data_IF_784482886941
#
_entry.id   IF_784482886941
#
_cell.length_a   1.000
_cell.length_b   1.000
_cell.length_c   1.000
_cell.angle_alpha   90.00
_cell.angle_beta   90.00
_cell.angle_gamma   90.00
#
_symmetry.space_group_name_H-M   'P 1'
#
loop_
_entity.id
_entity.type
_entity.pdbx_description
1 polymer ?
#
# COMPACT_ATOMS: atom_id res chain seq x y z
N UNK A 1 18.91 60.53 -35.12
CA UNK A 1 18.51 59.51 -35.31
C UNK A 1 18.32 59.07 -33.96
N UNK A 2 17.02 58.53 -33.45
CA UNK A 2 16.66 58.55 -31.61
C UNK A 2 17.59 57.76 -31.23
N UNK A 3 17.41 58.16 -29.35
CA UNK A 3 17.78 57.89 -28.18
C UNK A 3 17.01 56.72 -27.86
N UNK A 4 17.07 55.60 -27.30
CA UNK A 4 16.33 54.64 -26.64
C UNK A 4 17.06 53.88 -25.37
N UNK A 5 16.71 53.82 -24.27
CA UNK A 5 17.01 54.09 -23.15
C UNK A 5 17.81 52.14 -22.77
N UNK A 6 18.27 51.90 -22.29
CA UNK A 6 18.86 50.70 -21.66
C UNK A 6 18.36 50.41 -19.78
N UNK A 7 17.11 50.10 -19.76
CA UNK A 7 17.16 49.88 -18.30
C UNK A 7 16.71 48.27 -18.53
N UNK A 8 18.38 47.47 -17.93
CA UNK A 8 18.29 46.03 -17.17
C UNK A 8 19.80 45.66 -17.03
N UNK A 9 20.03 45.34 -15.99
CA UNK A 9 21.68 44.59 -15.72
C UNK A 9 20.95 43.53 -14.64
N UNK A 10 21.98 42.57 -14.53
CA UNK A 10 21.54 41.14 -15.35
C UNK A 10 21.66 39.77 -14.32
N UNK A 11 21.07 39.16 -14.91
CA UNK A 11 21.86 37.77 -14.26
C UNK A 11 23.08 37.71 -13.55
N UNK A 12 23.39 37.13 -12.93
CA UNK A 12 24.89 36.52 -12.18
C UNK A 12 25.47 35.72 -11.31
N UNK A 13 24.70 34.16 -11.53
CA UNK A 13 25.71 33.36 -10.80
C UNK A 13 27.34 33.00 -10.07
N UNK A 14 26.82 32.64 -8.98
CA UNK A 14 27.90 32.01 -8.29
C UNK A 14 28.62 31.90 -6.39
N UNK A 15 28.09 31.58 -5.82
CA UNK A 15 29.58 30.90 -4.84
C UNK A 15 28.74 29.75 -4.03
N UNK A 16 29.97 28.81 -3.89
CA UNK A 16 29.75 27.64 -3.08
C UNK A 16 30.81 27.98 -2.26
N UNK A 17 30.78 27.28 -1.18
CA UNK A 17 31.74 26.81 0.27
C UNK A 17 31.47 27.84 1.62
N UNK A 18 31.64 27.89 2.80
CA UNK A 18 31.98 27.25 3.53
C UNK A 18 30.71 27.40 4.70
N UNK A 19 30.01 26.24 5.48
CA UNK A 19 29.67 26.20 6.63
C UNK A 19 29.47 24.84 7.21
N UNK A 20 30.52 23.79 7.64
CA UNK A 20 29.41 22.88 8.63
C UNK A 20 29.40 23.04 9.38
N UNK A 21 28.10 22.61 9.99
CA UNK A 21 27.48 22.26 11.24
C UNK A 21 26.32 21.77 12.24
N UNK A 22 25.71 21.43 12.57
CA UNK A 22 24.39 21.28 12.87
C UNK A 22 23.53 20.47 12.25
N UNK A 23 23.18 19.30 13.33
CA UNK A 23 21.63 18.92 13.14
C UNK A 23 21.10 17.64 12.26
N UNK A 24 21.50 16.29 12.11
CA UNK A 24 20.92 15.32 11.27
C UNK A 24 19.74 14.72 12.46
N UNK A 25 18.83 15.35 12.36
CA UNK A 25 17.44 13.95 12.44
C UNK A 25 16.66 14.58 11.47
N UNK A 26 16.81 14.19 10.28
CA UNK A 26 15.58 13.67 9.08
C UNK A 26 14.94 12.45 9.47
N UNK A 27 14.40 12.19 10.07
CA UNK A 27 13.52 11.31 10.08
C UNK A 27 12.85 10.65 8.79
N UNK A 28 13.12 9.61 9.09
CA UNK A 28 12.92 8.58 7.53
C UNK A 28 11.22 8.58 7.39
N UNK A 29 11.20 9.40 6.11
CA UNK A 29 10.21 9.94 6.03
C UNK A 29 10.03 8.38 4.80
N UNK A 30 9.00 7.55 5.06
CA UNK A 30 8.78 6.24 3.93
C UNK A 30 8.23 7.12 2.87
N UNK A 31 9.27 6.91 1.59
CA UNK A 31 8.87 7.74 0.47
C UNK A 31 7.32 6.64 -0.24
N UNK A 32 6.45 7.44 0.55
CA UNK A 32 4.94 6.92 -0.01
C UNK A 32 4.99 7.60 -1.20
N UNK A 33 4.54 6.35 -2.84
CA UNK A 33 4.96 6.61 -4.00
C UNK A 33 3.04 7.50 -4.09
N UNK A 34 3.55 8.70 -4.67
CA UNK A 34 2.21 9.48 -5.18
C UNK A 34 0.51 8.31 -5.15
N UNK A 35 1.01 7.24 -6.25
CA UNK A 35 0.14 6.24 -6.23
C UNK A 35 -1.11 5.94 -4.70
N UNK A 36 0.32 5.30 -3.42
CA UNK A 36 -0.40 5.13 -2.25
C UNK A 36 -1.04 6.41 -2.05
N UNK A 37 -0.45 7.47 -1.98
CA UNK A 37 -1.47 8.82 -1.07
C UNK A 37 -2.41 9.48 -1.84
N UNK A 38 -2.35 9.21 -3.08
CA UNK A 38 -3.86 9.26 -4.17
C UNK A 38 -4.87 8.45 -3.39
N UNK A 39 -4.52 6.79 -2.75
CA UNK A 39 -5.48 6.07 -2.26
C UNK A 39 -5.70 6.30 -0.74
N UNK A 40 -4.70 6.72 -0.16
CA UNK A 40 -4.85 7.37 1.36
C UNK A 40 -5.87 8.67 1.20
N UNK A 41 -5.56 9.37 0.80
CA UNK A 41 -6.79 10.52 0.29
C UNK A 41 -7.94 10.79 -0.25
N UNK A 42 -8.13 9.17 -1.21
CA UNK A 42 -9.30 8.65 -1.29
C UNK A 42 -10.53 8.15 0.07
N UNK A 43 -9.66 7.20 0.81
CA UNK A 43 -9.96 6.83 1.77
C UNK A 43 -10.33 7.71 3.10
N UNK A 44 -9.52 9.18 3.51
CA UNK A 44 -9.86 9.97 4.61
C UNK A 44 -10.88 10.69 3.91
N UNK A 45 -10.68 11.44 2.65
CA UNK A 45 -10.99 12.51 2.38
C UNK A 45 -12.46 12.40 1.41
N UNK A 46 -12.44 11.81 0.55
CA UNK A 46 -13.20 11.15 -0.95
C UNK A 46 -14.44 10.69 0.21
N UNK A 47 -14.25 9.65 0.70
CA UNK A 47 -15.36 8.71 1.33
C UNK A 47 -15.59 9.84 2.65
N UNK A 48 -15.04 10.57 3.48
CA UNK A 48 -15.70 11.22 4.37
C UNK A 48 -16.61 12.51 3.70
N UNK A 49 -16.08 12.99 2.20
CA UNK A 49 -17.17 13.81 1.62
C UNK A 49 -18.46 13.32 1.11
N UNK A 50 -18.40 11.98 0.61
CA UNK A 50 -19.82 11.01 0.52
C UNK A 50 -20.50 11.30 1.59
N UNK A 51 -19.91 10.46 2.70
CA UNK A 51 -20.40 10.41 4.04
C UNK A 51 -21.46 11.30 4.62
N UNK A 52 -20.84 12.81 4.22
CA UNK A 52 -21.28 13.77 5.13
C UNK A 52 -22.53 14.53 4.19
N UNK A 53 -22.61 14.47 2.61
CA UNK A 53 -23.55 14.14 1.40
C UNK A 53 -24.62 13.25 2.32
N UNK A 54 -24.41 11.99 2.50
CA UNK A 54 -25.47 11.07 3.03
C UNK A 54 -26.14 11.41 4.14
N UNK A 55 -25.17 12.12 5.69
CA UNK A 55 -25.59 12.40 6.50
C UNK A 55 -26.99 14.06 6.14
N UNK A 56 -26.48 14.85 5.10
CA UNK A 56 -27.32 15.91 4.52
C UNK A 56 -28.27 15.54 4.20
N UNK A 57 -29.05 14.17 3.24
CA UNK A 57 -29.81 14.61 2.95
C UNK A 57 -31.14 14.81 2.99
N UNK A 58 -31.51 14.75 4.17
CA UNK A 58 -32.67 14.90 4.95
C UNK A 58 -33.12 16.87 4.93
N UNK A 59 -31.77 17.40 5.03
CA UNK A 59 -31.56 18.88 5.23
C UNK A 59 -32.16 19.18 3.41
N UNK A 60 -31.45 17.96 2.68
CA UNK A 60 -31.97 18.35 0.95
C UNK A 60 -33.46 18.19 1.13
N UNK A 61 -33.77 17.60 1.12
CA UNK A 61 -35.40 17.29 1.39
C UNK A 61 -36.42 18.34 2.38
N UNK A 62 -35.72 18.55 3.48
CA UNK A 62 -36.35 19.58 4.14
C UNK A 62 -36.86 20.81 3.36
N UNK A 63 -35.13 21.80 3.06
CA UNK A 63 -35.10 22.70 2.02
C UNK A 63 -36.00 22.42 0.98
N UNK A 64 -36.23 21.60 0.03
CA UNK A 64 -37.12 21.22 -1.20
C UNK A 64 -38.59 21.61 -0.68
N UNK A 65 -39.39 20.76 0.67
CA UNK A 65 -40.22 20.78 0.89
C UNK A 65 -40.49 22.12 1.54
N UNK A 66 -39.70 22.64 2.52
CA UNK A 66 -40.37 24.12 2.93
C UNK A 66 -40.29 25.11 2.02
N UNK A 67 -39.50 25.21 0.87
CA UNK A 67 -39.68 26.06 -0.64
C UNK A 67 -40.87 25.69 -0.82
N UNK A 68 -41.89 24.14 -1.16
CA UNK A 68 -42.84 24.40 -1.78
C UNK A 68 -44.04 24.82 -0.57
N UNK A 69 -43.91 24.49 0.65
CA UNK A 69 -44.86 24.98 1.56
C UNK A 69 -44.45 26.32 1.77
N UNK A 70 -43.79 27.16 1.70
CA UNK A 70 -43.43 28.83 1.53
C UNK A 70 -44.14 29.00 0.73
N UNK A 71 -43.71 29.06 -0.71
CA UNK A 71 -44.17 29.08 -1.95
C UNK A 71 -46.19 29.22 -2.45
N UNK A 72 -46.49 27.71 -1.92
CA UNK A 72 -47.96 27.68 -1.96
C UNK A 72 -48.41 28.70 -0.80
N UNK A 73 -48.18 28.48 0.68
CA UNK A 73 -48.64 29.49 1.59
C UNK A 73 -48.80 31.52 0.83
N UNK A 74 -47.19 31.50 0.62
CA UNK A 74 -47.77 32.86 0.07
C UNK A 74 -48.33 33.58 -1.31
N UNK A 75 -48.20 31.95 -2.13
CA UNK A 75 -49.39 32.64 -3.31
C UNK A 75 -50.90 32.42 -2.83
N UNK A 76 -51.15 31.26 -1.91
CA UNK A 76 -52.31 31.54 -1.12
C UNK A 76 -53.06 32.60 -0.65
N UNK A 77 -51.71 33.55 0.29
CA UNK A 77 -52.14 34.45 1.16
C UNK A 77 -52.05 35.81 0.29
N UNK A 78 -51.51 35.70 -1.06
CA UNK A 78 -51.35 37.69 -0.99
C UNK A 78 -51.61 37.37 -2.59
N UNK A 79 -51.66 36.40 -3.17
CA UNK A 79 -51.75 35.88 -4.75
C UNK A 79 -50.56 36.34 -5.33
N UNK A 80 -50.75 36.00 -6.76
CA UNK A 80 -49.69 35.70 -7.88
C UNK A 80 -48.40 37.09 -7.81
N UNK A 81 -49.51 38.20 -7.61
CA UNK A 81 -48.30 39.44 -7.16
C UNK A 81 -47.22 39.72 -6.48
N UNK A 82 -47.35 39.14 -5.47
CA UNK A 82 -46.38 38.92 -4.36
C UNK A 82 -44.90 38.21 -4.45
N UNK A 83 -45.47 37.09 -4.88
CA UNK A 83 -44.72 35.83 -5.72
C UNK A 83 -43.69 36.40 -6.38
N UNK A 84 -44.09 36.60 -7.81
CA UNK A 84 -43.47 37.47 -8.55
C UNK A 84 -42.70 38.60 -8.18
N UNK A 85 -43.06 39.91 -6.95
CA UNK A 85 -42.25 40.47 -6.28
C UNK A 85 -40.85 40.12 -5.75
N UNK A 86 -40.86 39.22 -4.92
CA UNK A 86 -40.27 38.36 -4.01
C UNK A 86 -38.96 37.80 -4.88
N UNK A 87 -39.51 36.66 -6.26
CA UNK A 87 -38.88 36.30 -7.10
C UNK A 87 -37.82 37.47 -7.40
N UNK A 88 -38.38 38.51 -7.61
CA UNK A 88 -37.58 39.59 -9.19
C UNK A 88 -36.77 40.27 -7.53
N UNK A 89 -37.34 40.43 -6.40
CA UNK A 89 -35.88 40.66 -5.14
C UNK A 89 -34.62 39.48 -5.31
N UNK A 90 -35.22 38.22 -5.10
CA UNK A 90 -34.10 38.09 -4.87
C UNK A 90 -32.79 37.84 -6.22
N UNK A 91 -33.83 38.06 -7.69
CA UNK A 91 -33.34 37.80 -8.78
C UNK A 91 -32.12 39.46 -8.95
N UNK A 92 -32.31 40.36 -8.46
CA UNK A 92 -32.29 41.20 -8.23
C UNK A 92 -30.82 41.42 -7.43
N UNK A 93 -31.05 40.56 -6.08
CA UNK A 93 -30.14 40.52 -5.04
C UNK A 93 -28.91 39.46 -5.26
N UNK A 94 -29.63 38.34 -6.15
CA UNK A 94 -28.62 37.38 -6.65
C UNK A 94 -27.08 37.77 -7.28
N UNK A 95 -27.30 39.01 -7.79
CA UNK A 95 -25.93 39.36 -8.73
C UNK A 95 -25.05 40.24 -7.60
N UNK A 96 -25.91 41.28 -6.75
CA UNK A 96 -25.15 42.01 -6.08
C UNK A 96 -24.68 41.09 -4.61
N UNK A 97 -25.15 39.81 -4.02
CA UNK A 97 -24.51 38.83 -3.44
C UNK A 97 -22.99 38.25 -4.19
N UNK A 98 -23.43 37.64 -5.70
CA UNK A 98 -22.29 37.32 -6.25
C UNK A 98 -21.30 37.93 -5.99
N UNK A 99 -21.02 38.96 -6.24
CA UNK A 99 -19.69 39.54 -6.66
C UNK A 99 -18.88 39.76 -5.23
N UNK A 100 -19.35 40.11 -3.79
CA UNK A 100 -18.66 39.77 -2.26
C UNK A 100 -18.05 38.80 -1.88
N UNK A 101 -19.08 37.80 -2.55
CA UNK A 101 -18.67 36.32 -2.45
C UNK A 101 -17.60 36.11 -2.96
N UNK A 102 -17.96 36.07 -4.17
CA UNK A 102 -16.52 35.86 -5.04
C UNK A 102 -15.04 35.98 -5.04
N UNK A 103 -15.39 37.48 -4.36
CA UNK A 103 -14.08 38.35 -3.97
C UNK A 103 -13.93 37.43 -2.28
N UNK A 104 -14.54 37.33 -1.24
CA UNK A 104 -14.42 36.72 -0.18
C UNK A 104 -13.68 34.73 -0.41
N UNK A 105 -14.76 33.91 -1.26
CA UNK A 105 -13.82 33.18 -1.77
C UNK A 105 -12.60 32.81 -2.00
N UNK A 106 -12.20 34.37 -3.01
CA UNK A 106 -10.97 34.16 -3.97
C UNK A 106 -9.86 34.62 -2.28
N UNK A 107 -10.09 35.63 -1.39
CA UNK A 107 -9.52 35.73 -0.31
C UNK A 107 -9.18 35.02 0.83
N UNK A 108 -10.33 33.76 0.38
CA UNK A 108 -10.08 32.62 1.27
C UNK A 108 -8.96 31.25 1.29
N UNK A 109 -8.94 31.44 -0.09
CA UNK A 109 -8.54 30.23 -1.07
C UNK A 109 -6.90 30.91 -0.86
N UNK A 110 -6.86 32.19 -1.05
CA UNK A 110 -5.39 32.92 -0.42
C UNK A 110 -5.11 32.81 0.85
N UNK A 111 -5.49 32.62 1.72
CA UNK A 111 -5.27 32.44 3.30
C UNK A 111 -5.45 30.95 3.08
N UNK A 112 -6.16 29.76 2.54
CA UNK A 112 -6.00 28.70 2.99
C UNK A 112 -4.49 27.81 2.37
N UNK A 113 -3.96 28.75 1.14
CA UNK A 113 -2.59 28.60 0.61
C UNK A 113 -1.43 29.19 1.35
N UNK A 114 -1.51 29.30 2.93
CA UNK A 114 -0.69 29.95 3.46
C UNK A 114 -0.60 28.44 4.25
N UNK A 115 0.85 27.32 4.09
CA UNK A 115 0.90 26.97 5.69
C UNK A 115 0.74 26.85 6.61
N UNK A 116 -0.02 26.49 7.50
CA UNK A 116 -0.55 26.67 8.64
C UNK A 116 0.96 25.96 9.90
N UNK A 117 1.51 26.85 10.29
CA UNK A 117 2.49 26.26 11.43
C UNK A 117 1.70 26.39 12.66
N UNK A 118 1.87 24.62 13.17
CA UNK A 118 0.48 24.36 13.86
C UNK A 118 0.42 25.33 15.17
N UNK A 119 -0.86 25.62 15.41
CA UNK A 119 -1.38 26.71 16.88
C UNK A 119 -2.57 25.56 17.99
N UNK A 120 -1.49 24.24 18.39
CA UNK A 120 -2.24 23.44 19.39
C UNK A 120 -2.36 24.57 20.35
N UNK A 121 -3.60 25.70 20.23
CA UNK A 121 -4.19 26.21 21.65
C UNK A 121 -5.28 27.53 21.16
N UNK A 122 -6.81 26.41 21.12
CA UNK A 122 -7.36 26.88 21.61
C UNK A 122 -9.01 26.02 21.70
N UNK A 123 -8.72 24.74 22.38
CA UNK A 123 -9.82 23.88 23.11
C UNK A 123 -10.60 25.30 24.11
N UNK A 124 -11.69 26.43 23.79
CA UNK A 124 -12.52 27.36 24.39
C UNK A 124 -13.89 27.33 23.71
N UNK A 125 -14.62 26.33 23.90
CA UNK A 125 -16.25 26.54 24.20
C UNK A 125 -16.85 27.16 23.42
N UNK A 126 -18.10 27.01 22.48
CA UNK A 126 -18.76 27.19 21.80
C UNK A 126 -20.25 28.06 22.57
N UNK A 127 -19.84 29.50 23.00
CA UNK A 127 -20.92 30.08 24.18
C UNK A 127 -20.92 31.69 23.21
N UNK A 128 -21.86 31.97 22.43
CA UNK A 128 -22.54 33.11 22.19
C UNK A 128 -23.30 33.12 21.14
N UNK A 129 -25.06 33.16 20.53
CA UNK A 129 -25.56 34.03 19.49
C UNK A 129 -27.22 33.23 20.21
N UNK A 130 -27.55 34.51 21.24
CA UNK A 130 -28.47 34.65 21.60
C UNK A 130 -29.06 36.00 21.77
N UNK A 131 -29.90 36.17 20.73
CA UNK A 131 -30.41 37.80 20.25
C UNK A 131 -31.14 37.58 18.50
N UNK A 132 -32.17 37.52 18.04
CA UNK A 132 -33.54 38.24 19.08
C UNK A 132 -34.87 37.62 18.38
N UNK A 133 -35.62 37.08 19.07
CA UNK A 133 -37.27 37.00 18.38
C UNK A 133 -37.80 37.82 18.49
N UNK A 134 -37.87 38.47 17.06
CA UNK A 134 -38.77 39.02 16.57
C UNK A 134 -38.66 39.15 15.13
N UNK A 135 -39.21 38.38 14.52
CA UNK A 135 -39.84 38.01 12.86
C UNK A 135 -39.48 36.62 12.65
N UNK A 136 -40.52 35.89 12.99
CA UNK A 136 -41.10 34.29 12.93
C UNK A 136 -41.12 33.68 11.00
N UNK A 137 -41.62 34.68 10.54
CA UNK A 137 -42.30 34.59 9.41
C UNK A 137 -40.87 35.27 8.08
N UNK A 138 -39.47 35.42 8.38
CA UNK A 138 -38.68 36.33 8.03
C UNK A 138 -37.33 35.30 7.73
N UNK A 139 -36.95 34.86 9.14
CA UNK A 139 -35.47 33.90 9.23
C UNK A 139 -35.43 32.57 9.22
N UNK A 140 -37.00 32.17 8.70
CA UNK A 140 -36.85 30.80 7.92
C UNK A 140 -36.41 30.98 6.89
N UNK A 141 -37.04 32.36 5.90
CA UNK A 141 -36.89 32.53 4.41
C UNK A 141 -35.25 32.55 4.29
N UNK A 142 -34.42 33.72 5.35
CA UNK A 142 -33.07 33.77 5.18
C UNK A 142 -32.03 32.85 5.67
N UNK A 143 -32.76 32.11 6.72
CA UNK A 143 -32.59 30.83 7.03
C UNK A 143 -32.10 29.78 5.75
N UNK A 144 -33.18 29.97 4.79
CA UNK A 144 -33.35 28.94 3.59
C UNK A 144 -32.16 29.94 2.60
N UNK A 145 -32.17 31.04 2.38
CA UNK A 145 -31.26 30.96 1.44
C UNK A 145 -29.89 30.90 1.95
N UNK A 146 -29.68 31.18 3.09
CA UNK A 146 -28.00 30.98 3.68
C UNK A 146 -27.97 29.68 3.38
N UNK A 147 -28.38 28.87 3.56
CA UNK A 147 -28.32 27.14 3.29
C UNK A 147 -27.92 26.54 2.30
N UNK A 148 -28.57 27.12 0.92
CA UNK A 148 -28.26 26.72 -0.56
C UNK A 148 -27.18 26.46 -0.93
N UNK A 149 -26.40 27.85 -0.89
CA UNK A 149 -25.06 27.56 -0.80
C UNK A 149 -24.13 26.32 -0.53
N UNK A 150 -24.05 26.45 0.78
CA UNK A 150 -23.71 25.36 1.37
C UNK A 150 -23.96 23.62 1.21
N UNK A 151 -25.46 23.55 0.78
CA UNK A 151 -25.46 22.57 0.20
C UNK A 151 -25.45 22.06 -0.98
N UNK A 152 -24.96 23.11 -1.93
CA UNK A 152 -24.57 23.16 -3.32
C UNK A 152 -23.64 22.76 -3.47
N UNK A 153 -22.53 23.07 -3.08
CA UNK A 153 -20.78 23.18 -2.76
C UNK A 153 -20.04 21.99 -2.03
N UNK A 154 -21.88 21.33 -1.15
CA UNK A 154 -21.41 19.95 -0.43
C UNK A 154 -21.70 18.60 -1.40
N UNK A 155 -22.89 19.04 -1.97
CA UNK A 155 -23.31 18.25 -3.20
C UNK A 155 -22.23 17.79 -4.37
N UNK A 156 -21.83 18.70 -5.16
CA UNK A 156 -20.61 19.16 -6.17
C UNK A 156 -19.63 18.35 -5.78
N UNK A 157 -18.72 18.41 -4.35
CA UNK A 157 -17.54 17.95 -4.21
C UNK A 157 -18.14 16.71 -3.58
N UNK A 158 -19.10 16.05 -2.73
CA UNK A 158 -19.72 14.48 -3.15
C UNK A 158 -19.36 13.81 -4.01
N UNK A 159 -20.37 15.07 -5.68
CA UNK A 159 -20.38 14.19 -6.70
C UNK A 159 -18.48 13.81 -7.61
N UNK A 160 -17.88 15.27 -7.22
CA UNK A 160 -16.44 14.69 -7.81
C UNK A 160 -15.76 13.31 -6.91
N UNK A 161 -16.01 13.14 -5.70
CA UNK A 161 -15.48 12.43 -4.92
C UNK A 161 -16.14 10.97 -5.48
N UNK A 162 -17.76 10.68 -5.30
CA UNK A 162 -18.26 9.51 -5.76
C UNK A 162 -17.43 9.07 -7.29
N UNK A 163 -16.99 9.98 -8.16
CA UNK A 163 -16.58 9.99 -9.44
C UNK A 163 -15.21 9.41 -9.43
N UNK A 164 -14.33 9.90 -8.38
CA UNK A 164 -13.16 9.74 -7.85
C UNK A 164 -12.92 8.05 -8.08
N UNK A 165 -13.98 7.68 -6.39
CA UNK A 165 -14.13 6.45 -5.66
C UNK A 165 -14.38 5.49 -7.26
N UNK A 166 -15.44 5.72 -8.37
CA UNK A 166 -16.36 5.04 -9.31
C UNK A 166 -14.51 4.86 -10.08
N UNK A 167 -14.42 5.48 -10.37
CA UNK A 167 -13.28 5.59 -11.19
C UNK A 167 -12.27 4.50 -10.62
N UNK A 168 -11.91 4.35 -9.84
CA UNK A 168 -11.01 3.69 -9.28
C UNK A 168 -11.78 1.88 -8.77
N UNK A 169 -12.45 1.92 -8.37
CA UNK A 169 -13.47 0.85 -8.17
C UNK A 169 -13.37 0.14 -9.80
N UNK A 170 -13.63 1.08 -10.76
CA UNK A 170 -14.01 0.49 -12.13
C UNK A 170 -12.27 0.20 -12.95
N UNK A 171 -11.66 0.49 -12.07
CA UNK A 171 -9.79 -0.35 -12.63
C UNK A 171 -9.69 -1.98 -12.64
N UNK A 172 -9.15 -2.32 -13.90
CA UNK A 172 -9.32 -3.83 -13.93
C UNK A 172 -8.98 -4.55 -13.14
N UNK A 173 -9.44 -5.99 -12.64
CA UNK A 173 -8.54 -7.13 -11.67
C UNK A 173 -8.05 -7.30 -12.27
N UNK A 174 -7.02 -8.00 -11.35
CA UNK A 174 -5.95 -8.59 -11.26
C UNK A 174 -6.27 -9.90 -12.29
N UNK A 175 -6.27 -10.75 -13.38
CA UNK A 175 -6.79 -12.01 -14.32
C UNK A 175 -5.37 -13.07 -13.23
N UNK A 176 -6.57 -14.29 -13.10
CA UNK A 176 -6.10 -15.55 -12.34
C UNK A 176 -5.63 -16.08 -13.90
N UNK A 177 -3.82 -16.27 -13.55
CA UNK A 177 -3.01 -16.16 -14.40
C UNK A 177 -2.64 -18.10 -14.13
N UNK A 178 -2.61 -18.29 -12.58
CA UNK A 178 -2.32 -20.12 -12.04
C UNK A 178 -3.62 -20.79 -12.41
N UNK A 179 -3.21 -21.83 -12.48
CA UNK A 179 -4.15 -23.39 -12.64
C UNK A 179 -3.84 -23.47 -11.63
N UNK A 180 -4.79 -24.68 -10.69
CA UNK A 180 -4.40 -25.43 -9.63
C UNK A 180 -3.76 -26.70 -10.56
N UNK A 181 -2.62 -26.99 -9.33
CA UNK A 181 -2.22 -28.55 -9.16
C UNK A 181 -1.13 -29.15 -7.93
N UNK A 182 -1.10 -30.19 -8.13
CA UNK A 182 -0.31 -31.21 -7.02
C UNK A 182 0.93 -30.51 -6.68
N UNK A 183 2.08 -30.08 -7.75
CA UNK A 183 3.24 -29.45 -7.78
C UNK A 183 3.20 -27.80 -8.32
N UNK A 184 4.08 -27.42 -8.08
CA UNK A 184 4.80 -25.72 -8.88
C UNK A 184 5.21 -26.34 -10.28
N UNK A 185 4.74 -26.29 -11.20
CA UNK A 185 4.95 -26.11 -12.59
C UNK A 185 4.63 -24.90 -13.59
N UNK A 186 5.92 -25.39 -14.38
CA UNK A 186 5.56 -24.47 -15.56
C UNK A 186 5.87 -24.97 -16.76
N UNK A 187 4.70 -24.88 -17.80
CA UNK A 187 4.82 -25.56 -19.19
C UNK A 187 4.17 -24.61 -20.14
N UNK A 188 5.87 -24.73 -21.19
CA UNK A 188 6.36 -23.50 -21.87
C UNK A 188 5.84 -22.05 -21.66
N UNK A 189 6.21 -22.26 -20.05
CA UNK A 189 5.13 -20.71 -19.58
C UNK A 189 6.22 -19.32 -20.27
N UNK A 190 5.47 -18.42 -20.84
CA UNK A 190 6.52 -17.45 -20.97
C UNK A 190 5.79 -15.90 -20.17
N UNK A 191 6.43 -15.17 -19.43
CA UNK A 191 6.10 -14.11 -18.48
C UNK A 191 6.26 -13.15 -18.37
N UNK A 192 5.89 -11.97 -18.22
CA UNK A 192 6.47 -10.35 -18.01
C UNK A 192 5.52 -9.81 -16.82
N UNK A 193 6.32 -8.74 -16.51
CA UNK A 193 5.83 -7.98 -15.35
C UNK A 193 4.81 -7.20 -16.10
N UNK A 194 3.26 -6.69 -14.98
CA UNK A 194 2.07 -6.39 -15.91
C UNK A 194 2.88 -4.50 -15.90
N UNK A 195 2.34 -4.31 -16.73
CA UNK A 195 2.47 -2.50 -17.30
C UNK A 195 1.69 -1.60 -17.42
N UNK A 196 1.54 -0.65 -17.10
CA UNK A 196 0.76 0.78 -17.44
C UNK A 196 0.70 0.76 -18.88
N UNK A 197 -0.43 1.23 -19.77
CA UNK A 197 -0.07 1.59 -21.21
C UNK A 197 0.60 2.31 -21.67
N UNK A 198 1.38 2.99 -21.00
CA UNK A 198 2.73 4.54 -21.13
C UNK A 198 3.53 3.88 -21.17
N UNK A 199 4.18 2.68 -21.17
CA UNK A 199 5.71 2.19 -21.20
C UNK A 199 5.64 1.53 -22.72
N UNK A 200 7.15 2.31 -23.17
CA UNK A 200 7.29 1.75 -24.89
C UNK A 200 7.70 0.08 -24.37
N UNK A 201 7.42 -0.24 -25.62
CA UNK A 201 7.52 -1.83 -26.40
C UNK A 201 8.61 -2.46 -25.74
N UNK A 202 9.64 -1.73 -26.96
CA UNK A 202 11.00 -1.62 -26.66
C UNK A 202 11.74 -1.74 -25.50
N UNK A 203 11.58 -2.26 -24.48
CA UNK A 203 12.06 -2.77 -23.43
C UNK A 203 11.77 -3.68 -22.50
N UNK A 204 10.65 -4.45 -23.21
CA UNK A 204 9.96 -5.31 -22.45
C UNK A 204 10.88 -6.70 -22.19
N UNK A 205 11.40 -6.94 -20.74
CA UNK A 205 12.00 -8.45 -20.53
C UNK A 205 10.53 -9.35 -20.25
N UNK A 206 11.26 -10.48 -20.77
CA UNK A 206 10.18 -11.30 -20.73
C UNK A 206 11.15 -12.84 -20.39
N UNK A 207 10.77 -13.40 -19.27
CA UNK A 207 11.16 -14.59 -19.23
C UNK A 207 10.06 -15.86 -20.49
N UNK A 208 10.90 -16.57 -21.29
CA UNK A 208 10.47 -17.24 -21.89
C UNK A 208 10.86 -18.93 -22.41
N UNK A 209 9.78 -19.24 -22.26
CA UNK A 209 9.50 -20.89 -23.07
C UNK A 209 10.19 -21.73 -21.24
N UNK A 210 9.51 -21.02 -20.49
CA UNK A 210 9.72 -21.56 -19.20
C UNK A 210 9.15 -22.87 -18.78
N UNK A 211 9.83 -24.59 -18.85
CA UNK A 211 9.77 -25.70 -18.17
C UNK A 211 10.69 -25.94 -16.91
N UNK A 212 9.79 -26.27 -16.27
CA UNK A 212 10.51 -25.94 -14.99
C UNK A 212 9.72 -26.86 -13.74
N UNK A 213 9.62 -28.45 -13.38
CA UNK A 213 8.73 -28.63 -12.22
C UNK A 213 9.61 -28.59 -10.75
N UNK A 214 8.73 -27.90 -9.67
CA UNK A 214 9.33 -27.82 -8.39
C UNK A 214 8.97 -29.21 -7.78
N UNK A 215 9.85 -29.83 -7.45
CA UNK A 215 9.39 -31.41 -6.71
C UNK A 215 8.94 -30.64 -5.33
N UNK A 216 7.44 -31.47 -4.53
CA UNK A 216 7.33 -31.17 -3.17
C UNK A 216 7.97 -31.89 -2.07
N UNK A 217 8.11 -30.81 -0.83
CA UNK A 217 8.53 -31.12 0.35
C UNK A 217 10.37 -31.19 0.33
N UNK A 218 10.75 -30.67 -0.79
CA UNK A 218 11.97 -30.67 -0.81
C UNK A 218 12.64 -28.56 -1.40
N UNK A 219 14.02 -28.62 -1.48
CA UNK A 219 14.17 -27.77 -1.25
C UNK A 219 15.06 -27.45 -2.73
N UNK A 220 14.51 -26.26 -3.73
CA UNK A 220 14.69 -26.02 -4.73
C UNK A 220 15.01 -24.98 -4.57
N UNK A 221 16.68 -24.76 -5.35
CA UNK A 221 17.58 -23.54 -5.55
C UNK A 221 17.92 -23.45 -6.81
N UNK A 222 17.85 -22.13 -7.38
CA UNK A 222 18.13 -21.45 -8.25
C UNK A 222 18.51 -20.41 -9.18
N UNK A 223 20.20 -20.37 -9.64
CA UNK A 223 20.65 -19.28 -9.62
C UNK A 223 20.70 -18.14 -10.66
N UNK A 224 21.26 -17.36 -10.55
CA UNK A 224 21.38 -16.39 -12.08
C UNK A 224 21.93 -14.96 -11.51
N UNK A 225 22.16 -14.27 -12.86
CA UNK A 225 23.01 -13.03 -12.55
C UNK A 225 21.73 -12.08 -12.22
N UNK A 226 22.26 -10.96 -11.60
CA UNK A 226 21.48 -9.85 -11.28
C UNK A 226 20.96 -9.42 -12.15
N UNK A 227 19.41 -9.65 -12.41
CA UNK A 227 18.43 -9.04 -13.70
C UNK A 227 18.35 -10.00 -14.59
N UNK A 228 18.68 -11.05 -14.18
CA UNK A 228 18.17 -12.27 -14.86
C UNK A 228 16.96 -12.74 -15.02
N UNK A 229 15.96 -12.03 -14.17
CA UNK A 229 14.55 -12.43 -13.71
C UNK A 229 13.95 -13.48 -13.30
N UNK A 230 15.13 -13.71 -11.70
CA UNK A 230 14.75 -14.84 -10.53
C UNK A 230 13.24 -14.28 -9.72
N UNK A 231 13.30 -12.70 -9.87
CA UNK A 231 12.24 -12.18 -9.00
C UNK A 231 10.66 -12.47 -9.63
N UNK A 232 10.95 -12.45 -11.08
CA UNK A 232 10.15 -12.55 -11.94
C UNK A 232 9.28 -13.87 -12.09
N UNK A 233 10.20 -15.14 -11.50
CA UNK A 233 9.86 -16.11 -11.77
C UNK A 233 8.94 -16.52 -10.45
N UNK A 234 9.46 -15.88 -9.47
CA UNK A 234 8.57 -16.40 -8.16
C UNK A 234 7.56 -15.55 -8.23
N UNK A 235 7.44 -14.02 -8.40
CA UNK A 235 6.27 -13.49 -8.71
C UNK A 235 5.19 -14.17 -9.87
N UNK A 236 5.98 -15.07 -11.08
CA UNK A 236 4.64 -15.72 -11.27
C UNK A 236 4.59 -17.17 -10.72
N UNK A 237 5.12 -17.68 -9.66
CA UNK A 237 4.74 -18.71 -8.46
C UNK A 237 3.06 -17.52 -7.86
N UNK A 238 3.63 -16.75 -7.86
CA UNK A 238 2.62 -15.78 -6.73
C UNK A 238 1.14 -15.72 -7.76
N UNK A 239 1.33 -15.68 -8.92
CA UNK A 239 0.45 -14.89 -10.25
C UNK A 239 0.52 -14.13 -10.42
N UNK A 240 1.27 -13.03 -10.47
CA UNK A 240 1.76 -11.68 -10.00
C UNK A 240 2.13 -10.93 -11.36
N UNK A 241 1.89 -11.74 -12.39
CA UNK A 241 2.77 -11.66 -13.74
C UNK A 241 1.57 -11.65 -15.18
N UNK A 242 2.06 -10.73 -16.32
CA UNK A 242 1.59 -11.14 -17.41
C UNK A 242 1.47 -12.56 -17.88
N UNK A 243 0.74 -13.60 -18.51
CA UNK A 243 0.96 -14.66 -18.82
C UNK A 243 0.80 -14.58 -20.04
N UNK A 244 2.09 -14.49 -21.35
CA UNK A 244 1.77 -14.39 -22.15
C UNK A 244 1.44 -15.60 -23.79
N UNK A 245 1.74 -16.94 -23.07
CA UNK A 245 1.99 -18.17 -23.19
C UNK A 245 2.13 -19.17 -22.51
N UNK A 246 1.60 -20.53 -22.66
CA UNK A 246 1.83 -21.32 -21.75
C UNK A 246 0.84 -21.37 -20.44
N UNK A 247 1.41 -22.52 -19.66
CA UNK A 247 0.45 -22.41 -18.20
C UNK A 247 1.35 -22.52 -17.17
N UNK A 248 0.74 -22.40 -16.16
CA UNK A 248 1.71 -22.54 -15.10
C UNK A 248 0.67 -23.05 -13.65
N UNK A 249 1.08 -24.30 -13.13
CA UNK A 249 0.16 -25.04 -12.35
C UNK A 249 0.86 -24.77 -10.68
N UNK A 250 -0.17 -24.45 -10.08
CA UNK A 250 0.26 -23.61 -8.75
C UNK A 250 -0.48 -24.84 -7.42
N UNK A 251 -0.10 -25.42 -6.88
CA UNK A 251 -1.21 -25.56 -5.15
C UNK A 251 -1.93 -24.43 -4.87
N UNK A 252 -3.20 -24.71 -5.18
CA UNK A 252 -4.06 -23.65 -5.19
C UNK A 252 -4.87 -23.95 -3.15
N UNK A 253 -5.12 -23.59 -1.84
CA UNK A 253 -5.98 -23.89 -0.85
C UNK A 253 -7.17 -23.41 -1.55
N UNK A 254 -8.07 -24.32 -1.03
CA UNK A 254 -9.37 -23.67 -1.69
C UNK A 254 -10.67 -23.57 -0.35
N UNK A 255 -10.06 -24.19 0.64
CA UNK A 255 -10.93 -24.61 2.13
C UNK A 255 -10.99 -23.23 2.92
N UNK A 256 -11.34 -23.08 3.82
CA UNK A 256 -11.16 -22.66 4.96
C UNK A 256 -10.02 -22.84 5.83
N UNK A 257 -9.15 -21.81 5.86
CA UNK A 257 -7.74 -21.83 7.13
C UNK A 257 -8.18 -22.93 8.37
N UNK A 258 -9.50 -22.41 9.06
CA UNK A 258 -9.37 -22.62 10.67
C UNK A 258 -8.34 -22.84 11.62
N UNK A 259 -8.34 -21.54 11.31
CA UNK A 259 -6.45 -21.08 12.03
C UNK A 259 -6.55 -20.80 13.50
N UNK A 260 -8.11 -20.64 13.64
CA UNK A 260 -8.29 -20.77 15.08
C UNK A 260 -8.50 -22.22 15.89
N UNK A 261 -8.40 -23.50 15.15
CA UNK A 261 -8.72 -24.34 15.85
C UNK A 261 -7.55 -25.55 15.88
N UNK A 262 -6.42 -24.76 15.56
CA UNK A 262 -5.36 -25.97 14.75
C UNK A 262 -4.64 -26.48 15.83
N UNK A 263 -4.31 -27.40 15.49
CA UNK A 263 -3.45 -28.92 16.58
C UNK A 263 -1.74 -29.13 15.94
N UNK A 264 -0.80 -29.42 17.14
CA UNK A 264 0.39 -29.26 16.89
C UNK A 264 0.50 -30.55 16.00
N UNK A 265 -0.50 -31.62 15.68
CA UNK A 265 -0.21 -32.57 14.47
C UNK A 265 -0.83 -32.16 12.97
N UNK A 266 -1.30 -30.89 13.18
CA UNK A 266 -2.09 -30.72 11.55
C UNK A 266 -1.46 -28.87 11.28
N UNK A 267 -0.35 -28.40 12.14
CA UNK A 267 -0.08 -27.38 11.89
C UNK A 267 -0.07 -26.68 9.85
N UNK A 268 0.72 -27.81 9.39
CA UNK A 268 0.86 -27.41 8.04
C UNK A 268 0.44 -27.79 6.96
N UNK A 269 -0.14 -26.64 5.96
CA UNK A 269 -1.42 -26.74 4.84
C UNK A 269 -0.67 -27.15 3.43
N UNK A 270 -0.46 -28.09 3.59
CA UNK A 270 0.31 -28.24 1.99
C UNK A 270 0.29 -27.47 0.63
N UNK A 271 -0.98 -26.78 0.40
CA UNK A 271 -0.79 -25.85 -0.68
C UNK A 271 -0.80 -24.77 -0.60
N UNK A 272 -0.86 -24.17 0.89
CA UNK A 272 -0.44 -22.70 0.99
C UNK A 272 1.00 -22.07 0.86
N UNK A 273 1.03 -21.03 0.54
CA UNK A 273 1.85 -20.49 -0.08
C UNK A 273 2.15 -19.21 1.10
N UNK A 274 3.80 -19.21 1.67
CA UNK A 274 4.44 -17.97 2.38
C UNK A 274 5.30 -17.73 1.22
N UNK A 275 5.52 -16.38 1.36
CA UNK A 275 6.58 -15.16 0.45
C UNK A 275 7.40 -13.82 1.50
N UNK A 276 8.83 -14.57 1.56
CA UNK A 276 9.49 -13.50 1.99
C UNK A 276 9.69 -12.44 0.64
N UNK A 277 9.70 -11.56 0.93
CA UNK A 277 9.84 -10.13 0.04
C UNK A 277 11.47 -10.08 0.40
N UNK A 278 12.41 -9.29 -0.97
CA UNK A 278 13.77 -8.86 -1.08
C UNK A 278 13.73 -7.49 -0.02
N UNK A 279 12.90 -6.82 0.23
CA UNK A 279 12.90 -5.72 0.99
C UNK A 279 11.52 -6.43 1.95
N UNK A 280 12.16 -6.45 3.33
CA UNK A 280 11.34 -7.12 4.41
C UNK A 280 9.94 -5.65 4.68
N UNK A 281 8.95 -6.58 5.06
CA UNK A 281 7.83 -5.34 5.31
C UNK A 281 7.38 -6.18 6.93
N UNK A 282 7.47 -5.28 7.84
CA UNK A 282 7.07 -5.41 9.12
C UNK A 282 5.75 -4.74 9.76
N UNK A 283 4.57 -5.13 10.01
CA UNK A 283 3.68 -4.42 10.62
C UNK A 283 3.76 -3.95 12.21
N UNK A 284 3.09 -2.57 11.95
CA UNK A 284 2.96 -1.98 13.26
C UNK A 284 2.36 -2.74 14.04
N UNK A 285 3.09 -3.12 15.19
CA UNK A 285 2.81 -4.00 16.38
C UNK A 285 4.03 -4.68 16.97
N UNK A 286 3.69 -5.78 18.34
CA UNK A 286 4.45 -5.96 19.04
C UNK A 286 5.57 -7.31 18.12
N UNK A 287 7.05 -7.65 18.53
CA UNK A 287 7.65 -8.42 17.69
C UNK A 287 6.93 -9.95 17.96
N UNK A 288 6.08 -10.19 18.88
CA UNK A 288 5.36 -11.61 19.01
C UNK A 288 4.31 -11.61 17.85
N UNK A 289 3.75 -10.68 18.25
CA UNK A 289 2.20 -10.71 16.52
C UNK A 289 3.13 -10.23 15.30
N UNK A 290 3.91 -9.94 15.12
CA UNK A 290 4.76 -9.76 13.97
C UNK A 290 5.05 -11.20 13.49
N UNK A 291 5.85 -12.37 14.38
CA UNK A 291 5.70 -13.78 14.02
C UNK A 291 4.60 -14.83 13.84
N UNK A 292 4.01 -14.47 14.99
CA UNK A 292 2.22 -15.06 15.11
C UNK A 292 1.49 -14.76 13.80
N UNK A 293 1.53 -13.41 13.19
CA UNK A 293 0.55 -12.84 12.19
C UNK A 293 -0.58 -13.59 12.75
N UNK A 294 -1.27 -13.63 13.73
CA UNK A 294 -2.64 -13.98 13.38
C UNK A 294 -3.06 -15.28 13.93
N UNK A 295 -1.97 -16.18 13.83
CA UNK A 295 -1.56 -17.89 14.44
C UNK A 295 -2.22 -17.99 15.66
N UNK A 296 -2.76 -18.90 16.77
CA UNK A 296 -2.66 -19.38 17.64
C UNK A 296 -1.14 -19.09 17.95
N UNK A 297 -0.83 -18.99 19.84
CA UNK A 297 0.45 -18.98 20.72
C UNK A 297 0.66 -20.61 20.44
N UNK A 298 1.67 -21.02 19.95
CA UNK A 298 2.64 -22.19 20.74
C UNK A 298 3.80 -22.52 20.81
N UNK A 299 4.23 -22.17 21.92
CA UNK A 299 5.32 -21.36 22.89
C UNK A 299 6.52 -22.44 22.22
N UNK A 300 6.18 -23.98 21.96
CA UNK A 300 7.00 -24.81 21.36
C UNK A 300 8.12 -24.34 20.03
N UNK A 301 6.91 -24.41 19.36
CA UNK A 301 6.97 -23.98 18.10
C UNK A 301 7.67 -22.92 17.75
N UNK A 302 6.97 -21.62 18.31
CA UNK A 302 7.51 -20.43 18.97
C UNK A 302 9.17 -20.33 19.11
N UNK A 303 9.56 -21.09 20.30
CA UNK A 303 11.03 -20.76 21.35
C UNK A 303 11.92 -21.51 19.28
N UNK A 304 11.09 -22.46 19.02
CA UNK A 304 12.31 -23.17 17.89
C UNK A 304 12.63 -22.49 16.59
N UNK A 305 11.40 -21.44 16.86
CA UNK A 305 11.27 -20.40 15.25
C UNK A 305 12.40 -19.24 15.65
N UNK A 306 12.33 -19.18 16.51
CA UNK A 306 13.54 -18.08 17.35
C UNK A 306 14.87 -18.03 17.58
N UNK A 307 15.05 -19.09 17.84
CA UNK A 307 16.40 -19.69 17.57
C UNK A 307 16.68 -20.53 16.68
N UNK A 308 16.11 -21.02 15.46
CA UNK A 308 16.18 -21.28 14.22
C UNK A 308 16.78 -20.00 13.58
N UNK A 309 15.85 -18.69 13.79
CA UNK A 309 16.24 -17.64 12.95
C UNK A 309 16.89 -16.41 13.63
N UNK A 310 17.92 -17.37 14.80
CA UNK A 310 19.00 -16.26 15.56
C UNK A 310 18.14 -15.46 16.24
N UNK A 311 16.95 -15.05 16.31
CA UNK A 311 16.19 -13.80 16.92
C UNK A 311 16.56 -13.59 18.63
N UNK A 312 17.25 -14.84 19.14
CA UNK A 312 17.37 -14.86 20.68
C UNK A 312 17.96 -13.50 21.00
N UNK A 313 19.46 -13.38 20.82
CA UNK A 313 20.26 -11.84 20.52
C UNK A 313 19.80 -10.94 20.37
N UNK A 314 18.91 -10.56 19.48
CA UNK A 314 18.18 -9.53 19.40
C UNK A 314 17.03 -8.85 20.31
N UNK A 315 16.29 -10.08 20.70
CA UNK A 315 15.32 -10.00 21.84
C UNK A 315 15.84 -9.78 23.33
N UNK A 316 17.27 -10.19 23.61
CA UNK A 316 17.81 -9.79 24.79
C UNK A 316 18.71 -8.83 24.94
N UNK A 317 18.39 -7.39 23.82
CA UNK A 317 18.76 -6.06 23.70
C UNK A 317 17.63 -5.58 24.17
N UNK A 318 16.46 -6.02 23.78
CA UNK A 318 15.58 -5.05 23.63
C UNK A 318 14.45 -4.99 25.07
N UNK A 319 14.97 -4.24 25.49
CA UNK A 319 14.20 -3.76 27.06
C UNK A 319 12.58 -4.61 27.19
N UNK A 320 11.66 -4.91 26.60
CA UNK A 320 10.88 -5.60 26.65
C UNK A 320 10.66 -7.03 25.42
N UNK A 321 11.68 -6.95 25.26
CA UNK A 321 11.77 -8.53 24.96
C UNK A 321 10.94 -8.72 23.56
N UNK A 322 10.11 -9.75 23.35
CA UNK A 322 9.29 -9.85 22.64
C UNK A 322 8.11 -9.41 22.60
N UNK A 323 7.77 -8.50 23.45
CA UNK A 323 6.74 -7.79 23.81
C UNK A 323 6.79 -6.16 22.82
N UNK A 324 7.97 -5.82 22.53
CA UNK A 324 8.45 -4.75 22.36
C UNK A 324 7.88 -4.36 20.68
N UNK A 325 7.35 -2.99 20.58
CA UNK A 325 6.38 -2.20 19.44
C UNK A 325 7.19 -2.16 18.53
N UNK A 326 7.51 -2.66 17.16
CA UNK A 326 7.93 -2.33 16.07
C UNK A 326 6.98 -1.60 15.10
N UNK A 327 7.74 -0.62 14.52
CA UNK A 327 7.23 0.20 13.11
C UNK A 327 6.84 2.04 13.45
N UNK A 328 6.23 2.48 13.48
CA UNK A 328 5.45 3.61 13.15
C UNK A 328 5.82 4.35 14.32
N UNK A 329 5.54 3.87 15.40
CA UNK A 329 5.38 3.96 17.19
C UNK A 329 5.86 3.56 18.04
N UNK A 330 6.85 2.43 16.84
CA UNK A 330 7.83 1.47 18.01
C UNK A 330 9.26 1.99 17.49
N UNK A 331 10.17 0.86 17.77
CA UNK A 331 11.68 0.83 17.77
C UNK A 331 11.92 0.61 16.22
N UNK A 332 12.72 0.98 15.53
CA UNK A 332 13.06 0.74 14.37
C UNK A 332 14.40 -0.13 14.32
N UNK A 333 13.84 -1.36 13.59
CA UNK A 333 14.85 -2.37 13.72
C UNK A 333 15.93 -2.06 12.46
N UNK A 334 17.05 -2.68 12.55
CA UNK A 334 18.01 -2.72 11.38
C UNK A 334 17.50 -4.04 10.31
N UNK A 335 18.25 -3.42 9.26
CA UNK A 335 18.10 -4.04 7.63
C UNK A 335 17.99 -5.52 8.14
N UNK A 336 18.87 -6.53 8.85
CA UNK A 336 18.95 -7.97 9.27
C UNK A 336 18.47 -8.41 10.13
N UNK A 337 17.65 -7.53 11.07
CA UNK A 337 16.79 -7.73 11.80
C UNK A 337 15.29 -7.56 10.94
N UNK A 338 15.17 -7.05 10.71
CA UNK A 338 13.79 -6.87 9.92
C UNK A 338 13.71 -8.18 9.18
N UNK A 339 14.98 -8.77 8.47
CA UNK A 339 14.93 -10.00 7.49
C UNK A 339 14.71 -11.06 8.23
N UNK A 340 15.46 -10.76 9.51
CA UNK A 340 15.35 -12.23 10.48
C UNK A 340 13.61 -12.57 10.98
N UNK A 341 12.98 -11.61 11.33
CA UNK A 341 12.00 -11.35 12.15
C UNK A 341 11.00 -11.58 10.80
N UNK A 342 10.63 -11.26 9.60
CA UNK A 342 9.77 -11.85 8.51
C UNK A 342 10.16 -13.31 7.83
N UNK A 343 11.33 -13.97 8.01
CA UNK A 343 11.61 -14.79 7.95
C UNK A 343 11.18 -15.99 9.23
N UNK A 344 11.13 -15.55 10.25
CA UNK A 344 10.57 -16.21 11.88
C UNK A 344 9.32 -16.19 11.08
N UNK A 345 8.56 -14.97 11.03
CA UNK A 345 6.89 -15.11 10.62
C UNK A 345 6.67 -16.58 9.46
N UNK A 346 7.43 -16.34 8.26
CA UNK A 346 7.74 -17.44 7.35
C UNK A 346 7.40 -19.04 7.90
N UNK A 347 8.85 -19.21 8.62
CA UNK A 347 8.53 -20.55 9.63
C UNK A 347 7.68 -21.01 10.62
N UNK A 348 6.87 -19.73 11.41
CA UNK A 348 6.17 -19.91 12.15
C UNK A 348 4.64 -20.12 11.33
N UNK A 349 4.52 -19.69 10.36
CA UNK A 349 3.77 -19.91 9.63
C UNK A 349 2.69 -21.60 8.92
N UNK A 350 2.10 -21.79 8.25
CA UNK A 350 1.12 -22.63 8.53
C UNK A 350 1.43 -23.27 7.06
N UNK A 351 2.35 -22.63 6.36
CA UNK A 351 2.44 -22.60 4.86
C UNK A 351 3.25 -23.67 4.88
N UNK A 352 2.99 -24.91 4.13
CA UNK A 352 3.26 -25.71 3.03
C UNK A 352 4.67 -25.55 2.18
N UNK A 353 4.36 -24.28 1.10
CA UNK A 353 5.15 -23.91 0.71
C UNK A 353 5.82 -22.69 0.72
N UNK A 354 6.98 -21.96 0.86
CA UNK A 354 7.93 -21.33 1.44
C UNK A 354 9.09 -20.79 0.52
N UNK A 355 8.66 -19.72 -0.49
CA UNK A 355 9.33 -19.15 -1.13
C UNK A 355 9.94 -17.72 -0.86
N UNK A 356 11.41 -17.37 -0.90
CA UNK A 356 11.87 -16.61 0.00
C UNK A 356 12.96 -15.88 -1.35
N UNK A 357 13.02 -14.95 -1.47
CA UNK A 357 13.50 -13.49 -2.14
C UNK A 357 14.09 -12.72 -1.94
N UNK A 358 15.89 -13.64 -1.51
CA UNK A 358 17.09 -12.69 -1.88
C UNK A 358 17.56 -12.80 -0.25
N UNK A 359 16.90 -13.43 0.82
CA UNK A 359 16.98 -13.48 2.19
C UNK A 359 18.18 -13.15 2.75
N UNK A 360 19.65 -13.96 2.08
CA UNK A 360 20.81 -14.07 2.57
C UNK A 360 21.89 -12.97 2.21
N UNK A 361 21.36 -11.88 1.46
CA UNK A 361 22.15 -10.80 0.92
C UNK A 361 22.50 -9.44 2.12
N UNK A 362 21.24 -9.98 3.28
CA UNK A 362 21.59 -9.08 4.12
C UNK A 362 22.13 -9.57 5.31
N UNK A 363 22.56 -11.08 5.40
CA UNK A 363 22.53 -11.85 6.39
C UNK A 363 24.23 -11.24 6.59
N UNK A 364 24.86 -11.53 7.48
CA UNK A 364 26.49 -11.75 7.85
C UNK A 364 26.30 -13.44 7.68
N UNK A 365 27.76 -13.48 7.19
CA UNK A 365 28.24 -15.21 6.73
C UNK A 365 27.97 -16.26 7.65
N UNK A 366 28.39 -16.15 8.89
CA UNK A 366 28.04 -16.72 9.77
C UNK A 366 26.53 -16.89 10.72
N UNK A 367 25.90 -15.66 10.46
CA UNK A 367 24.80 -15.54 10.65
C UNK A 367 23.57 -16.69 9.60
N UNK A 368 24.54 -16.54 8.48
CA UNK A 368 23.50 -16.79 7.46
C UNK A 368 23.99 -18.22 7.35
N UNK A 369 24.67 -19.04 7.73
CA UNK A 369 25.14 -20.57 7.89
C UNK A 369 24.47 -20.94 9.07
N UNK A 370 24.09 -19.91 10.18
CA UNK A 370 23.15 -20.84 11.12
C UNK A 370 22.01 -20.79 10.99
N UNK A 371 20.98 -19.84 9.87
CA UNK A 371 20.27 -19.56 8.99
C UNK A 371 19.89 -20.63 8.23
N UNK A 372 20.54 -21.22 7.77
CA UNK A 372 20.25 -21.80 5.93
C UNK A 372 20.24 -23.84 7.44
N UNK A 373 21.20 -23.59 8.12
CA UNK A 373 21.67 -24.56 9.26
C UNK A 373 19.92 -25.04 10.01
N UNK A 374 19.80 -24.50 10.73
CA UNK A 374 18.83 -24.40 11.58
C UNK A 374 17.05 -23.98 10.65
N UNK A 375 16.86 -23.31 9.97
CA UNK A 375 15.50 -22.91 9.56
C UNK A 375 15.49 -23.75 8.16
N UNK A 376 15.96 -23.24 7.27
CA UNK A 376 16.03 -23.61 5.60
C UNK A 376 16.20 -25.39 5.83
N UNK A 377 17.27 -25.57 6.54
CA UNK A 377 17.78 -27.09 6.32
C UNK A 377 16.88 -28.37 7.51
N UNK A 378 16.46 -26.95 8.87
CA UNK A 378 16.22 -27.65 10.18
C UNK A 378 14.67 -28.19 10.01
N UNK A 379 14.14 -29.02 11.61
CA UNK A 379 13.00 -29.84 12.09
C UNK A 379 11.66 -28.69 10.88
N UNK A 380 11.74 -27.24 11.57
CA UNK A 380 10.94 -26.65 10.63
C UNK A 380 10.59 -26.53 8.96
N UNK A 381 11.02 -26.73 8.63
CA UNK A 381 11.61 -27.37 6.99
C UNK A 381 10.98 -28.58 6.58
N UNK A 382 11.14 -29.74 7.40
CA UNK A 382 10.23 -31.28 7.13
C UNK A 382 8.99 -31.04 6.68
N UNK A 383 9.01 -31.29 5.95
CA UNK A 383 7.09 -31.82 4.96
C UNK A 383 6.99 -30.73 4.36
N UNK A 384 8.09 -29.64 3.74
CA UNK A 384 7.44 -28.49 3.19
C UNK A 384 8.38 -28.23 2.01
N UNK A 385 7.83 -27.55 0.80
CA UNK A 385 8.38 -27.24 -0.06
C UNK A 385 9.40 -25.98 -0.08
N UNK A 386 10.15 -25.70 -0.24
CA UNK A 386 11.31 -24.45 0.07
C UNK A 386 11.62 -24.30 -1.44
N UNK A 387 11.58 -22.77 -2.34
CA UNK A 387 12.17 -22.05 -3.28
C UNK A 387 12.47 -21.04 -2.87
N UNK A 388 14.16 -21.01 -3.41
CA UNK A 388 14.92 -20.04 -2.88
C UNK A 388 16.04 -19.42 -3.86
N UNK A 389 15.63 -18.54 -4.82
CA UNK A 389 16.79 -17.44 -5.38
C UNK A 389 18.17 -17.59 -4.75
N UNK A 390 19.13 -18.05 -5.64
CA UNK A 390 20.68 -17.81 -5.23
C UNK A 390 21.29 -16.91 -6.23
N UNK A 391 21.88 -15.89 -5.99
CA UNK A 391 22.38 -14.80 -6.44
C UNK A 391 24.09 -15.67 -6.35
N UNK A 392 24.68 -15.83 -7.69
CA UNK A 392 25.82 -16.39 -7.72
C UNK A 392 27.07 -15.85 -6.46
N UNK A 393 26.88 -15.07 -6.22
CA UNK A 393 27.72 -15.04 -4.80
C UNK A 393 27.36 -15.89 -3.75
N UNK A 394 26.50 -16.66 -3.32
CA UNK A 394 26.16 -17.17 -2.22
C UNK A 394 26.30 -18.64 -2.26
N UNK A 395 27.28 -18.98 -3.55
CA UNK A 395 27.77 -20.67 -3.50
C UNK A 395 27.70 -21.63 -2.33
N UNK A 396 27.58 -20.71 -1.48
CA UNK A 396 28.40 -21.83 -0.12
C UNK A 396 27.60 -22.80 0.42
N UNK A 397 26.26 -21.78 0.18
CA UNK A 397 25.42 -22.65 0.73
C UNK A 397 24.67 -24.39 0.15
N UNK A 398 25.01 -25.43 -0.25
CA UNK A 398 24.66 -26.90 -0.40
C UNK A 398 24.18 -27.35 0.08
N UNK A 399 23.15 -27.99 -0.49
CA UNK A 399 22.06 -29.09 0.63
C UNK A 399 22.54 -30.76 -0.46
N UNK A 400 22.22 -31.47 0.26
CA UNK A 400 22.33 -32.97 -0.25
C UNK A 400 20.53 -33.84 -1.03
N UNK A 401 19.83 -32.79 -1.07
CA UNK A 401 18.86 -33.08 -1.89
C UNK A 401 18.24 -31.51 -2.62
N UNK A 402 18.99 -31.35 -3.57
CA UNK A 402 18.51 -29.56 -4.09
C UNK A 402 18.15 -29.76 -5.35
N UNK A 403 17.22 -29.38 -6.03
CA UNK A 403 17.14 -28.81 -7.92
C UNK A 403 17.87 -27.55 -7.80
N UNK A 404 19.21 -27.70 -8.62
CA UNK A 404 19.58 -26.48 -9.22
C UNK A 404 19.80 -26.30 -10.70
N UNK A 405 18.64 -24.99 -10.74
CA UNK A 405 18.27 -24.06 -12.22
C UNK A 405 19.16 -23.12 -12.39
N UNK A 406 19.94 -22.71 -13.51
CA UNK A 406 20.23 -21.65 -13.98
C UNK A 406 19.72 -20.98 -15.06
N UNK A 407 19.47 -19.52 -14.68
CA UNK A 407 18.26 -18.98 -15.33
C UNK A 407 19.65 -17.67 -15.94
N UNK A 408 19.67 -17.70 -17.30
CA UNK A 408 20.55 -17.15 -18.23
C UNK A 408 20.13 -16.20 -19.27
N UNK A 409 19.72 -14.73 -18.77
CA UNK A 409 19.58 -13.67 -19.79
C UNK A 409 17.53 -14.38 -20.36
N UNK A 410 16.87 -14.54 -19.29
CA UNK A 410 15.19 -14.74 -19.72
C UNK A 410 15.16 -15.99 -20.11
N UNK A 411 16.36 -16.93 -20.38
CA UNK A 411 15.93 -18.39 -20.32
C UNK A 411 16.56 -19.53 -19.44
N UNK A 412 16.07 -20.56 -19.28
CA UNK A 412 16.29 -21.77 -18.11
C UNK A 412 17.35 -22.71 -18.77
N UNK A 413 18.44 -22.76 -18.08
CA UNK A 413 19.25 -23.99 -18.08
C UNK A 413 19.46 -24.79 -16.96
N UNK A 414 18.83 -26.17 -16.84
CA UNK A 414 18.88 -26.91 -16.15
C UNK A 414 20.48 -27.31 -16.21
N UNK A 415 21.34 -27.27 -14.57
CA UNK A 415 22.04 -27.77 -14.19
C UNK A 415 22.54 -29.12 -13.53
N UNK A 416 23.30 -30.15 -14.84
CA UNK A 416 23.21 -31.18 -14.27
C UNK A 416 23.88 -31.07 -12.64
N UNK A 417 23.48 -31.52 -11.63
CA UNK A 417 24.46 -31.80 -10.31
C UNK A 417 25.63 -31.73 -10.17
N UNK A 418 26.12 -32.44 -11.55
CA UNK A 418 27.60 -33.06 -11.16
C UNK A 418 29.21 -32.44 -12.11
N UNK A 419 28.57 -31.54 -13.17
CA UNK A 419 29.20 -31.46 -14.41
C UNK A 419 29.49 -30.09 -14.38
N UNK A 420 28.94 -29.02 -13.97
CA UNK A 420 29.01 -27.71 -14.25
C UNK A 420 30.81 -26.93 -13.50
N UNK A 421 31.57 -27.37 -12.29
CA UNK A 421 32.34 -26.89 -11.72
C UNK A 421 33.88 -26.27 -12.33
N UNK A 422 33.57 -27.03 -13.70
CA UNK A 422 34.55 -26.94 -14.84
C UNK A 422 34.42 -26.03 -15.84
N UNK A 423 33.15 -25.71 -15.94
CA UNK A 423 32.31 -24.43 -17.19
C UNK A 423 32.28 -22.87 -16.62
N UNK A 424 31.92 -22.89 -14.96
CA UNK A 424 31.65 -21.10 -14.47
C UNK A 424 32.34 -20.83 -14.15
N UNK A 425 33.83 -21.19 -13.53
CA UNK A 425 34.79 -20.75 -13.06
C UNK A 425 35.81 -20.13 -14.20
N UNK A 426 35.58 -20.41 -14.85
CA UNK A 426 36.54 -19.70 -16.10
C UNK A 426 35.66 -18.71 -16.97
#
# INVERSE_FOLDING_TARGET
>A
MKVEDSSKPPNKRFSKDDDETADDTKSSDDGQSADQQDILNMFTVDCSQVAFFGWSNTQYVNLAGKAIVTTAFLWLLISWQSLCAGLLGIVCLFPINRAPASKYGKKQKALMAIPRYQDDSNNRSPQRYQTDQVLSNRDSFDGIVSEIPYLLVSAINAKISCDRIQSFLRLPEKPDNTFPGDFVSFHNASVSFPRTSTDSDDTKFVLRELNIEFPNNELSVFSGSTGSGKSLLLAAILGEVCLESGYIRVPKFTGERFDSKVTTSDWIIPSAISFVFQTPWIENATIKDNILFGLPFDSIRYEKVIDACALNQDLDIFEDGDQTEVGAQGISLSGGQKWRLTLARAFYSREGIIIMDDVFSALDAHLGEHVFRHAVMGELALGRTRIWPLIISHFAYRGPSTLFVSLLKGYLSMLDPLRSYDRMAN
#
